data_IF_370543564522
#
_entry.id   IF_370543564522
#
_cell.length_a   1.000
_cell.length_b   1.000
_cell.length_c   1.000
_cell.angle_alpha   90.00
_cell.angle_beta   90.00
_cell.angle_gamma   90.00
#
_symmetry.space_group_name_H-M   'P 1'
#
loop_
_entity.id
_entity.type
_entity.pdbx_description
1 polymer ?
#
# COMPACT_ATOMS: atom_id res chain seq x y z
N UNK A 1 -10.75 1.28 45.91
CA UNK A 1 -12.15 0.75 45.51
C UNK A 1 -12.08 1.33 43.82
N UNK A 2 -11.75 1.00 42.85
CA UNK A 2 -12.38 1.54 41.23
C UNK A 2 -11.46 0.21 40.66
N UNK A 3 -12.73 -0.53 40.67
CA UNK A 3 -12.85 -1.45 39.43
C UNK A 3 -13.19 -1.17 37.91
N UNK A 4 -12.24 0.15 37.43
CA UNK A 4 -12.35 0.13 35.92
C UNK A 4 -11.11 -0.08 34.86
N UNK A 5 -10.33 -1.52 34.72
CA UNK A 5 -9.46 -0.92 34.08
C UNK A 5 -9.39 -2.67 33.50
N UNK A 6 -9.74 -2.45 32.39
CA UNK A 6 -9.74 -3.49 31.40
C UNK A 6 -10.48 -2.93 30.42
N UNK A 7 -10.97 -1.65 29.40
CA UNK A 7 -11.60 -1.90 28.86
C UNK A 7 -10.54 -1.73 27.26
N UNK A 8 -10.59 -2.52 26.71
CA UNK A 8 -9.45 -2.84 25.58
C UNK A 8 -8.85 -1.49 24.80
N UNK A 9 -7.47 -1.77 24.85
CA UNK A 9 -6.75 -0.72 24.16
C UNK A 9 -6.90 -0.34 22.54
N UNK A 10 -8.13 -1.11 22.32
CA UNK A 10 -9.09 -0.21 20.84
C UNK A 10 -9.77 0.26 21.31
N UNK A 11 -10.51 0.86 22.02
CA UNK A 11 -11.78 1.36 22.00
C UNK A 11 -11.70 2.97 22.17
N UNK A 12 -10.73 3.46 22.63
CA UNK A 12 -10.68 5.22 22.39
C UNK A 12 -10.31 5.85 21.94
N UNK A 13 -9.28 4.62 20.74
CA UNK A 13 -8.28 5.35 19.72
C UNK A 13 -9.58 5.08 18.68
N UNK A 14 -10.54 3.73 18.39
CA UNK A 14 -11.65 3.94 17.75
C UNK A 14 -12.46 4.70 17.88
N UNK A 15 -12.86 5.70 18.86
CA UNK A 15 -13.90 6.83 18.89
C UNK A 15 -13.34 8.37 18.31
N UNK A 16 -12.26 8.51 18.11
CA UNK A 16 -11.62 9.53 17.77
C UNK A 16 -11.56 9.39 16.43
N UNK A 17 -11.10 8.50 15.89
CA UNK A 17 -10.89 8.06 14.40
C UNK A 17 -12.15 7.72 13.71
N UNK A 18 -12.72 6.92 14.33
CA UNK A 18 -14.29 6.56 14.42
C UNK A 18 -15.48 8.01 13.77
N UNK A 19 -15.24 8.78 14.84
CA UNK A 19 -16.16 9.85 14.70
C UNK A 19 -15.89 10.84 13.26
N UNK A 20 -14.30 11.15 12.94
CA UNK A 20 -14.14 11.62 11.52
C UNK A 20 -14.07 10.85 10.46
N UNK A 21 -13.02 9.86 10.48
CA UNK A 21 -12.84 8.76 9.40
C UNK A 21 -14.09 7.77 9.02
N UNK A 22 -14.97 7.80 10.03
CA UNK A 22 -16.11 6.66 9.69
C UNK A 22 -16.11 5.63 8.94
N UNK A 23 -14.88 4.63 9.25
CA UNK A 23 -14.27 3.47 8.70
C UNK A 23 -13.51 2.88 9.85
N UNK A 24 -13.50 1.67 9.63
CA UNK A 24 -12.30 1.05 10.66
C UNK A 24 -11.23 1.04 10.52
N UNK A 25 -10.52 1.41 11.07
CA UNK A 25 -8.91 1.26 10.94
C UNK A 25 -7.95 1.07 11.89
N UNK A 26 -6.62 0.56 11.42
CA UNK A 26 -5.76 0.68 13.12
C UNK A 26 -4.47 1.43 12.36
N UNK A 27 -4.35 2.22 13.80
CA UNK A 27 -2.77 3.20 13.36
C UNK A 27 -2.18 1.62 13.79
N UNK A 28 -0.94 1.33 13.06
CA UNK A 28 -0.13 0.21 13.84
C UNK A 28 0.89 0.95 14.56
N UNK A 29 1.55 2.03 13.75
CA UNK A 29 2.93 3.26 14.06
C UNK A 29 2.49 4.53 13.76
N UNK A 30 3.26 5.30 15.00
CA UNK A 30 3.51 6.47 14.82
C UNK A 30 4.52 7.08 14.80
N UNK A 31 5.18 7.79 13.73
CA UNK A 31 6.37 8.59 13.87
C UNK A 31 6.28 10.47 13.91
N UNK A 32 6.94 10.56 15.08
CA UNK A 32 6.76 12.06 15.31
C UNK A 32 8.27 12.38 15.47
N UNK A 33 8.81 13.37 14.47
CA UNK A 33 10.58 14.00 14.72
C UNK A 33 11.19 12.83 14.34
N UNK A 34 10.94 11.70 13.41
CA UNK A 34 12.00 11.22 13.27
C UNK A 34 12.00 9.95 14.47
N UNK A 35 10.80 10.07 15.47
CA UNK A 35 11.13 8.43 16.56
C UNK A 35 9.67 8.13 16.23
N UNK A 36 9.67 6.62 15.78
CA UNK A 36 8.64 5.53 15.97
C UNK A 36 8.11 5.50 17.07
N UNK A 37 6.58 5.30 17.31
CA UNK A 37 5.96 4.45 18.46
C UNK A 37 4.87 3.66 17.75
N UNK A 38 4.92 2.69 18.78
CA UNK A 38 3.59 2.03 18.43
C UNK A 38 2.04 2.03 19.86
N UNK A 39 1.71 2.85 18.87
CA UNK A 39 0.34 3.80 19.95
C UNK A 39 -0.51 2.73 20.64
N UNK A 40 -0.24 3.19 21.95
CA UNK A 40 -1.27 2.71 23.11
C UNK A 40 -2.55 3.11 23.26
N UNK A 41 -3.28 2.65 23.97
CA UNK A 41 -4.88 3.63 23.78
C UNK A 41 -5.24 4.96 24.61
N UNK A 42 -4.08 5.11 25.14
CA UNK A 42 -3.54 6.77 25.57
C UNK A 42 -3.22 7.48 24.48
N UNK A 43 -2.39 7.10 23.79
CA UNK A 43 -1.70 7.84 22.55
C UNK A 43 -2.03 8.89 21.99
N UNK A 44 -1.87 10.15 22.73
CA UNK A 44 -2.77 11.58 21.39
C UNK A 44 -2.05 11.62 20.56
N UNK A 45 -2.68 11.99 19.22
CA UNK A 45 -2.28 12.57 18.00
C UNK A 45 -1.87 13.57 17.99
N UNK A 46 -0.62 14.16 17.26
CA UNK A 46 -0.85 15.84 17.08
C UNK A 46 -0.52 16.33 15.61
N UNK A 47 -0.39 17.33 15.76
CA UNK A 47 -0.47 17.56 13.94
C UNK A 47 1.25 17.42 13.87
N UNK A 48 1.44 17.00 12.27
CA UNK A 48 2.71 16.60 11.87
C UNK A 48 3.40 15.39 12.22
N UNK A 49 1.86 14.45 12.79
CA UNK A 49 2.35 13.17 12.93
C UNK A 49 2.21 12.02 11.89
N UNK A 50 3.34 11.43 11.52
CA UNK A 50 3.30 10.33 10.49
C UNK A 50 2.39 9.37 10.78
N UNK A 51 1.25 8.82 10.22
CA UNK A 51 0.52 7.43 10.52
C UNK A 51 0.76 6.06 9.51
N UNK A 52 1.14 5.57 10.36
CA UNK A 52 1.08 4.11 9.49
C UNK A 52 -0.44 3.32 9.59
N UNK A 53 -1.37 2.92 8.87
CA UNK A 53 -2.97 3.25 9.04
C UNK A 53 -2.67 1.65 8.29
N UNK A 54 -3.24 0.44 8.57
CA UNK A 54 -3.34 -0.90 8.28
C UNK A 54 -5.53 -1.01 8.41
N UNK A 55 -5.83 -1.36 7.34
CA UNK A 55 -7.20 -2.01 6.98
C UNK A 55 -7.46 -2.62 5.88
N UNK A 56 -8.85 -3.26 5.76
CA UNK A 56 -8.98 -3.82 4.67
C UNK A 56 -8.93 -3.20 3.26
N UNK A 57 -8.70 -3.49 2.17
CA UNK A 57 -8.30 -2.72 1.09
C UNK A 57 -9.94 -1.57 0.55
N UNK A 58 -11.02 -2.00 0.73
CA UNK A 58 -12.52 -1.16 1.08
C UNK A 58 -12.50 -0.38 1.90
N UNK A 59 -11.98 -0.47 3.58
CA UNK A 59 -12.10 0.64 4.12
C UNK A 59 -10.82 1.66 3.83
N UNK A 60 -9.89 1.22 3.79
CA UNK A 60 -8.58 1.83 3.00
C UNK A 60 -9.10 2.99 1.88
N UNK A 61 -10.16 2.65 0.50
CA UNK A 61 -10.55 3.12 -0.28
C UNK A 61 -11.28 4.12 0.52
N UNK A 62 -12.32 3.52 1.84
CA UNK A 62 -13.46 4.71 2.20
C UNK A 62 -13.15 5.46 2.79
N UNK A 63 -11.43 5.39 4.07
CA UNK A 63 -10.51 6.02 4.42
C UNK A 63 -10.67 7.52 3.61
N UNK A 64 -9.83 7.33 2.54
CA UNK A 64 -9.43 8.04 1.59
C UNK A 64 -10.66 8.93 1.17
N UNK A 65 -11.32 7.95 0.50
CA UNK A 65 -12.57 9.31 0.27
C UNK A 65 -13.27 9.93 1.16
N UNK A 66 -13.27 9.37 2.25
CA UNK A 66 -13.73 10.59 3.83
C UNK A 66 -12.95 11.89 4.23
N UNK A 67 -11.42 11.43 3.93
CA UNK A 67 -10.65 12.00 4.10
C UNK A 67 -10.18 13.46 2.84
N UNK A 68 -11.14 12.97 1.87
CA UNK A 68 -10.97 13.69 0.50
C UNK A 68 -9.79 13.38 -0.15
N UNK A 69 -9.33 12.97 0.22
CA UNK A 69 -7.78 12.15 -0.46
C UNK A 69 -8.00 11.73 -2.29
N UNK A 70 -8.97 10.82 -2.03
CA UNK A 70 -9.47 10.23 -3.71
C UNK A 70 -11.05 10.50 -3.36
N UNK A 71 -11.47 11.92 -4.61
CA UNK A 71 -12.24 12.04 -4.62
C UNK A 71 -12.75 11.51 -5.90
N UNK A 72 -12.48 10.84 -6.80
CA UNK A 72 -13.06 10.34 -8.35
C UNK A 72 -11.94 9.15 -8.87
N UNK A 73 -12.46 8.40 -9.16
CA UNK A 73 -11.41 7.11 -10.30
C UNK A 73 -10.58 7.99 -11.25
N UNK A 74 -9.75 7.70 -10.81
CA UNK A 74 -8.67 8.16 -12.63
C UNK A 74 -9.17 7.63 -13.75
N UNK A 75 -9.50 8.69 -14.84
CA UNK A 75 -10.08 8.29 -16.20
C UNK A 75 -9.00 8.29 -17.14
N UNK A 76 -7.77 9.90 -16.62
CA UNK A 76 -7.21 9.70 -18.12
C UNK A 76 -5.48 10.06 -16.80
N UNK A 77 -4.82 8.96 -17.63
CA UNK A 77 -3.16 8.78 -17.15
C UNK A 77 -1.92 8.81 -18.01
N UNK A 78 -1.28 10.13 -17.75
CA UNK A 78 -0.05 10.27 -18.47
C UNK A 78 0.89 9.38 -17.73
N UNK A 79 1.72 8.30 -19.26
CA UNK A 79 3.23 7.69 -18.66
C UNK A 79 4.33 8.06 -19.11
N UNK A 80 5.09 8.41 -18.58
CA UNK A 80 6.24 8.99 -18.96
C UNK A 80 7.34 7.78 -19.31
N UNK A 81 7.44 7.14 -20.26
CA UNK A 81 8.60 5.95 -20.36
C UNK A 81 7.56 4.43 -20.88
N UNK A 82 8.33 4.38 -21.87
CA UNK A 82 7.37 2.95 -22.65
C UNK A 82 8.30 1.36 -22.33
N UNK A 83 9.00 1.61 -21.41
CA UNK A 83 9.85 0.51 -20.70
C UNK A 83 8.82 -0.88 -20.72
N UNK A 84 9.19 -1.70 -19.91
CA UNK A 84 8.36 -2.73 -19.65
C UNK A 84 6.96 -3.01 -18.91
N UNK A 85 7.75 -2.35 -17.74
CA UNK A 85 6.81 -1.61 -16.52
C UNK A 85 5.83 -0.69 -17.41
N UNK A 86 6.17 0.24 -18.17
CA UNK A 86 5.01 1.28 -18.84
C UNK A 86 4.13 0.43 -19.91
N UNK A 87 4.55 -0.44 -20.83
CA UNK A 87 3.47 -1.72 -21.29
C UNK A 87 2.90 -2.43 -20.40
N UNK A 88 2.92 -3.06 -19.18
CA UNK A 88 1.93 -3.77 -18.78
C UNK A 88 1.03 -2.32 -18.18
N UNK A 89 1.61 -1.62 -17.64
CA UNK A 89 0.69 -1.27 -16.54
C UNK A 89 -0.30 -0.34 -17.66
N UNK A 90 0.22 0.28 -18.99
CA UNK A 90 -0.64 1.00 -19.65
C UNK A 90 -1.94 -0.52 -20.30
N UNK A 91 -1.50 -1.35 -20.53
CA UNK A 91 -2.38 -2.40 -20.80
C UNK A 91 -3.21 -2.97 -20.03
N UNK A 92 -3.19 -2.81 -18.33
CA UNK A 92 -3.74 -2.99 -17.19
C UNK A 92 -4.55 -1.72 -17.39
N UNK A 93 -4.70 -0.88 -17.04
CA UNK A 93 -5.09 0.62 -16.90
C UNK A 93 -6.13 0.80 -18.27
N UNK A 94 -5.71 0.07 -19.49
CA UNK A 94 -6.96 0.46 -21.05
C UNK A 94 -7.98 -0.59 -20.71
N UNK A 95 -7.71 -2.19 -20.30
CA UNK A 95 -8.34 -3.00 -19.54
C UNK A 95 -9.48 -2.53 -18.52
N UNK A 96 -9.09 -1.62 -17.68
CA UNK A 96 -10.08 -1.18 -16.80
C UNK A 96 -10.72 0.25 -17.23
N UNK A 97 -10.87 0.39 -18.09
CA UNK A 97 -11.45 1.56 -18.65
C UNK A 97 -10.64 3.01 -18.89
N UNK A 98 -9.77 3.25 -18.42
CA UNK A 98 -8.71 4.27 -18.25
C UNK A 98 -7.96 4.60 -19.90
N UNK A 99 -8.60 6.04 -19.54
CA UNK A 99 -7.80 6.64 -20.86
C UNK A 99 -5.60 6.70 -20.96
N UNK A 100 -5.60 6.05 -21.38
CA UNK A 100 -3.63 6.24 -21.04
C UNK A 100 -3.07 7.09 -22.62
N UNK A 101 -2.22 8.13 -22.24
CA UNK A 101 -1.04 8.41 -23.01
C UNK A 101 -0.04 8.21 -22.22
N UNK A 102 0.97 7.46 -23.14
CA UNK A 102 1.93 7.00 -23.06
C UNK A 102 2.95 7.51 -23.92
N UNK A 103 3.68 8.30 -23.18
CA UNK A 103 4.81 9.22 -23.67
C UNK A 103 6.62 8.55 -23.95
N UNK A 104 7.31 8.27 -25.06
CA UNK A 104 8.36 6.90 -25.16
C UNK A 104 8.97 8.09 -26.27
N UNK A 105 10.70 7.77 -26.36
CA UNK A 105 11.26 8.70 -26.85
C UNK A 105 12.19 8.39 -27.62
N UNK A 106 12.00 7.24 -27.15
CA UNK A 106 12.49 5.84 -28.33
C UNK A 106 11.58 5.72 -29.79
N UNK A 107 11.59 6.19 -31.23
CA UNK A 107 10.79 6.22 -31.95
C UNK A 107 11.01 4.17 -32.48
N UNK A 108 11.76 3.72 -31.96
CA UNK A 108 11.96 1.89 -32.78
C UNK A 108 10.87 1.65 -31.51
N UNK A 109 10.55 1.97 -30.04
CA UNK A 109 10.27 1.43 -29.13
C UNK A 109 9.01 1.97 -29.20
N UNK A 110 8.21 3.05 -29.85
CA UNK A 110 7.15 3.35 -30.33
C UNK A 110 6.30 2.64 -31.39
N UNK A 111 7.07 2.15 -32.08
CA UNK A 111 6.29 1.40 -33.29
C UNK A 111 6.49 0.17 -32.42
N UNK A 112 7.52 -0.61 -31.94
CA UNK A 112 7.38 -1.89 -30.89
C UNK A 112 5.71 -1.75 -30.02
N UNK A 113 5.32 -0.68 -30.00
CA UNK A 113 4.43 -0.84 -28.88
C UNK A 113 3.44 -0.36 -29.18
N UNK A 114 3.50 0.22 -30.35
CA UNK A 114 1.82 0.88 -31.09
C UNK A 114 1.22 -0.99 -31.89
N UNK A 115 2.16 -1.98 -31.90
CA UNK A 115 2.06 -2.86 -32.68
C UNK A 115 1.34 -3.91 -31.28
N UNK A 116 1.76 -3.75 -30.23
CA UNK A 116 1.11 -4.79 -28.71
C UNK A 116 0.78 -4.20 -28.05
N UNK A 117 -0.01 -3.28 -28.26
CA UNK A 117 -0.71 -2.41 -26.85
C UNK A 117 -2.28 -2.49 -27.37
N UNK A 118 -3.10 -2.34 -26.68
CA UNK A 118 -4.52 -1.71 -27.10
C UNK A 118 -4.57 -0.56 -27.49
N UNK A 119 -5.50 -0.17 -28.67
CA UNK A 119 -5.92 0.46 -29.25
C UNK A 119 -6.43 2.04 -29.18
N UNK A 120 -7.03 1.74 -27.59
CA UNK A 120 -7.36 2.54 -26.46
C UNK A 120 -6.22 3.29 -26.26
N UNK A 121 -5.04 3.08 -25.89
CA UNK A 121 -3.79 3.53 -25.81
C UNK A 121 -3.06 4.43 -26.64
N UNK A 122 -2.96 6.03 -26.06
CA UNK A 122 -2.21 7.29 -26.59
C UNK A 122 -0.58 6.93 -27.13
N UNK A 123 0.42 6.50 -28.10
CA UNK A 123 1.15 6.58 -27.82
C UNK A 123 1.79 7.93 -28.21
N UNK A 124 2.46 8.65 -27.85
CA UNK A 124 3.13 9.80 -28.95
C UNK A 124 5.06 9.26 -28.27
N UNK A 125 5.46 9.64 -29.29
CA UNK A 125 6.77 9.64 -29.60
C UNK A 125 7.48 10.89 -29.18
N UNK A 126 8.14 11.23 -27.85
CA UNK A 126 9.06 12.93 -27.71
C UNK A 126 9.42 12.49 -26.01
N UNK A 127 10.07 13.19 -25.53
CA UNK A 127 10.80 13.07 -24.56
C UNK A 127 9.67 13.98 -23.66
N UNK A 128 9.27 13.27 -22.46
CA UNK A 128 8.68 13.42 -21.21
C UNK A 128 9.33 14.48 -20.18
N UNK A 129 10.40 14.71 -20.57
CA UNK A 129 10.89 16.10 -19.76
C UNK A 129 10.91 17.63 -20.13
N UNK A 130 10.11 17.30 -21.28
CA UNK A 130 9.58 18.47 -22.54
C UNK A 130 8.27 19.25 -21.74
N UNK A 131 8.40 20.24 -21.27
CA UNK A 131 7.23 20.74 -20.15
C UNK A 131 6.12 21.53 -21.71
N UNK A 132 6.68 21.60 -22.66
CA UNK A 132 5.91 22.00 -23.93
C UNK A 132 5.25 20.63 -24.61
N UNK A 133 5.81 19.77 -24.57
CA UNK A 133 5.13 18.52 -24.76
C UNK A 133 3.89 17.77 -23.56
N UNK A 134 4.11 18.43 -22.74
CA UNK A 134 3.23 17.71 -21.51
C UNK A 134 2.25 18.86 -21.93
N UNK A 135 2.38 20.07 -21.78
CA UNK A 135 1.22 20.96 -22.04
C UNK A 135 0.60 20.63 -22.62
N UNK A 136 0.85 20.63 -24.28
CA UNK A 136 0.05 20.39 -25.43
C UNK A 136 -0.50 19.01 -25.71
N UNK A 137 0.38 17.56 -24.62
CA UNK A 137 -0.95 16.70 -24.10
C UNK A 137 -2.09 16.72 -23.14
N UNK A 138 -2.14 17.97 -22.80
CA UNK A 138 -3.55 18.09 -21.22
C UNK A 138 -2.76 17.45 -19.89
N UNK A 139 -1.40 17.96 -19.86
CA UNK A 139 -1.10 17.44 -18.36
C UNK A 139 -2.11 18.09 -16.90
N UNK A 140 -2.47 19.29 -17.16
CA UNK A 140 -3.36 19.47 -16.69
C UNK A 140 -4.91 19.13 -16.43
N UNK A 141 -5.30 18.14 -17.21
CA UNK A 141 -6.44 17.63 -17.48
C UNK A 141 -6.41 15.96 -17.25
N UNK A 142 -5.24 15.73 -16.64
CA UNK A 142 -4.85 14.29 -16.59
C UNK A 142 -5.09 14.63 -14.85
N UNK A 143 -5.91 12.71 -14.36
CA UNK A 143 -5.98 12.41 -12.76
C UNK A 143 -4.79 11.61 -12.47
N UNK A 144 -3.70 11.96 -13.35
CA UNK A 144 -2.60 11.11 -12.80
C UNK A 144 -1.38 10.90 -13.85
N UNK A 145 -0.07 11.41 -12.93
CA UNK A 145 1.08 10.81 -13.92
C UNK A 145 1.92 10.38 -13.26
N UNK A 146 2.45 9.26 -14.49
CA UNK A 146 3.67 8.08 -13.81
C UNK A 146 4.36 8.36 -14.41
N UNK A 147 5.80 8.63 -14.01
CA UNK A 147 7.01 8.74 -14.56
C UNK A 147 7.81 7.40 -14.28
N UNK A 148 8.20 6.32 -15.35
CA UNK A 148 8.99 5.47 -15.38
C UNK A 148 10.30 5.52 -15.82
N UNK A 149 10.74 6.36 -16.46
CA UNK A 149 11.55 6.79 -17.65
C UNK A 149 12.75 5.86 -16.91
N UNK A 150 14.25 5.64 -17.66
CA UNK A 150 15.10 4.88 -17.59
C UNK A 150 16.37 5.55 -16.44
N UNK A 151 15.91 7.11 -16.02
CA UNK A 151 16.64 7.75 -15.32
C UNK A 151 16.25 8.52 -14.25
N UNK A 152 16.25 8.23 -12.45
CA UNK A 152 15.39 8.12 -11.53
C UNK A 152 15.33 9.94 -11.41
N UNK A 153 16.73 10.57 -11.69
CA UNK A 153 16.32 12.08 -11.53
C UNK A 153 15.54 12.85 -12.57
N UNK A 154 15.41 12.27 -13.85
CA UNK A 154 14.60 12.69 -14.52
C UNK A 154 13.07 12.38 -14.08
N UNK A 155 12.36 11.15 -13.80
CA UNK A 155 11.26 10.90 -12.94
C UNK A 155 10.86 11.71 -12.23
N UNK A 156 12.38 12.40 -10.90
CA UNK A 156 11.81 13.05 -9.66
C UNK A 156 11.33 14.43 -10.58
N UNK A 157 12.27 14.86 -11.62
CA UNK A 157 11.96 16.20 -12.36
C UNK A 157 10.66 16.35 -13.05
N UNK A 158 10.20 15.69 -13.93
CA UNK A 158 9.11 15.55 -14.32
C UNK A 158 8.00 15.24 -13.30
N UNK A 159 7.98 14.21 -12.01
CA UNK A 159 6.93 14.61 -11.20
C UNK A 159 6.68 15.50 -10.37
N UNK A 160 8.04 16.03 -9.96
CA UNK A 160 7.69 17.74 -9.81
C UNK A 160 7.20 18.90 -10.53
N UNK A 161 7.31 18.63 -11.46
CA UNK A 161 6.76 19.81 -12.71
C UNK A 161 5.20 19.22 -12.63
N UNK A 162 4.97 18.01 -12.89
CA UNK A 162 3.45 17.50 -12.75
C UNK A 162 2.55 17.94 -11.43
N UNK A 163 3.46 18.26 -10.01
CA UNK A 163 2.73 18.48 -9.33
C UNK A 163 2.45 20.12 -9.18
N UNK A 164 3.15 20.90 -9.80
CA UNK A 164 3.45 22.41 -10.05
C UNK A 164 2.04 22.75 -10.86
N UNK A 165 2.19 21.17 -11.94
CA UNK A 165 0.30 21.73 -12.56
C UNK A 165 -0.42 21.46 -12.34
N UNK A 166 -0.37 20.79 -10.89
CA UNK A 166 -1.60 20.76 -9.92
C UNK A 166 -2.31 18.68 -10.75
N UNK A 167 -1.26 17.76 -11.19
CA UNK A 167 -1.77 16.71 -11.16
C UNK A 167 -2.47 15.83 -10.13
N UNK A 168 -3.43 15.25 -9.22
CA UNK A 168 -4.00 15.20 -8.72
C UNK A 168 -3.32 14.46 -7.78
N UNK A 169 -2.67 13.01 -8.46
CA UNK A 169 -1.96 11.67 -8.54
C UNK A 169 -0.44 11.93 -9.27
N UNK A 170 0.51 11.56 -9.02
CA UNK A 170 1.86 11.52 -9.12
C UNK A 170 2.96 10.28 -8.42
N UNK A 171 2.84 9.59 -9.39
CA UNK A 171 3.70 8.65 -9.17
C UNK A 171 5.09 8.35 -9.54
N UNK A 172 6.24 8.50 -9.04
CA UNK A 172 7.64 8.66 -9.31
C UNK A 172 8.32 7.00 -8.90
N UNK A 173 8.73 6.47 -10.70
CA UNK A 173 9.66 5.44 -10.29
C UNK A 173 11.15 5.75 -9.78
N UNK A 174 11.77 4.79 -9.26
CA UNK A 174 13.17 5.09 -8.77
C UNK A 174 13.67 3.77 -8.64
N UNK A 175 15.16 3.62 -8.99
CA UNK A 175 15.79 2.19 -8.79
C UNK A 175 16.18 1.74 -7.70
N UNK A 176 16.38 3.17 -7.24
CA UNK A 176 16.89 2.73 -5.65
C UNK A 176 16.62 4.33 -4.84
N UNK A 177 16.49 3.10 -3.89
CA UNK A 177 15.41 4.10 -2.54
C UNK A 177 17.21 4.35 -1.31
N UNK A 178 17.88 4.71 -1.58
CA UNK A 178 19.26 5.45 -1.36
C UNK A 178 19.28 6.66 -0.67
N UNK A 179 18.19 7.57 -0.48
CA UNK A 179 17.78 9.05 -0.04
C UNK A 179 16.26 9.26 0.15
N UNK A 180 15.85 8.15 1.26
CA UNK A 180 14.03 8.43 1.28
C UNK A 180 14.02 9.81 2.00
N UNK A 181 15.01 10.81 3.01
CA UNK A 181 15.01 11.67 3.39
C UNK A 181 15.10 12.48 2.71
N UNK A 182 15.75 12.49 1.13
CA UNK A 182 15.44 13.47 0.22
C UNK A 182 13.85 13.63 -0.51
N UNK A 183 13.25 12.33 -0.67
CA UNK A 183 12.54 11.99 -1.65
C UNK A 183 11.09 12.95 -0.88
N UNK A 184 11.18 12.26 0.72
CA UNK A 184 10.38 12.99 1.66
C UNK A 184 10.12 14.44 1.29
N UNK A 185 11.29 14.76 1.76
CA UNK A 185 11.79 16.56 2.14
C UNK A 185 11.16 17.00 0.35
N UNK A 186 11.59 16.46 -0.92
CA UNK A 186 10.97 16.96 -2.20
C UNK A 186 9.19 17.17 -2.13
N UNK A 187 8.85 16.33 -1.84
CA UNK A 187 7.05 16.24 -1.94
C UNK A 187 6.63 15.12 -3.12
N UNK A 188 7.69 13.76 -3.29
CA UNK A 188 7.46 13.62 -4.51
C UNK A 188 6.38 13.14 -5.22
N UNK A 189 5.31 12.63 -4.20
CA UNK A 189 3.88 12.06 -4.46
C UNK A 189 4.16 10.84 -3.90
N UNK A 190 3.92 9.91 -4.62
CA UNK A 190 4.07 8.28 -4.17
C UNK A 190 5.42 7.86 -4.94
N UNK A 191 6.32 7.32 -3.98
CA UNK A 191 7.51 7.27 -4.77
C UNK A 191 7.70 5.73 -4.77
N UNK A 192 7.74 4.46 -5.57
CA UNK A 192 7.33 3.59 -5.92
C UNK A 192 9.22 2.64 -6.55
N UNK A 193 10.17 1.82 -5.56
CA UNK A 193 10.98 1.08 -5.99
C UNK A 193 10.32 -0.27 -6.41
N UNK A 194 10.61 -0.46 -7.61
CA UNK A 194 10.23 -1.99 -8.24
C UNK A 194 10.98 -3.29 -7.61
N UNK A 195 12.65 -2.47 -8.03
CA UNK A 195 13.70 -3.75 -7.06
C UNK A 195 12.94 -4.22 -5.68
N UNK A 196 12.93 -3.20 -5.04
CA UNK A 196 12.33 -3.47 -3.73
C UNK A 196 11.43 -4.29 -3.58
N UNK A 197 10.10 -4.17 -3.68
CA UNK A 197 8.82 -4.95 -4.46
C UNK A 197 9.01 -6.25 -4.66
N UNK A 198 10.29 -6.52 -5.61
CA UNK A 198 10.21 -7.40 -5.89
C UNK A 198 11.09 -8.38 -5.34
N UNK A 199 12.17 -7.54 -4.44
CA UNK A 199 13.13 -8.64 -3.44
C UNK A 199 12.25 -8.90 -1.90
N UNK A 200 11.64 -8.24 -1.55
CA UNK A 200 10.41 -8.65 -0.29
C UNK A 200 9.50 -9.07 -1.05
N UNK A 201 9.48 -9.63 -1.95
CA UNK A 201 8.32 -10.60 -2.84
C UNK A 201 8.59 -11.92 -2.99
N UNK A 202 9.77 -12.07 -3.37
CA UNK A 202 11.02 -13.00 -3.49
C UNK A 202 11.39 -13.87 -2.04
N UNK A 203 11.88 -12.62 -0.56
CA UNK A 203 11.84 -13.00 0.11
C UNK A 203 10.97 -13.69 1.42
N UNK A 204 10.09 -12.83 0.87
CA UNK A 204 8.40 -14.02 1.10
C UNK A 204 8.53 -15.26 0.87
N UNK A 205 8.32 -15.35 -0.21
CA UNK A 205 8.23 -16.72 -0.71
C UNK A 205 9.35 -17.92 -0.29
N UNK A 206 10.90 -17.36 -0.25
CA UNK A 206 11.67 -18.06 0.25
C UNK A 206 11.45 -18.55 1.15
N UNK A 207 10.85 -17.80 2.51
CA UNK A 207 10.92 -17.76 3.99
C UNK A 207 8.91 -18.52 3.90
N UNK A 208 8.44 -18.72 3.39
CA UNK A 208 7.10 -19.65 3.04
C UNK A 208 7.75 -21.19 3.20
N UNK A 209 8.71 -21.23 1.84
CA UNK A 209 8.67 -22.30 1.41
C UNK A 209 10.03 -23.04 2.50
N UNK A 210 10.52 -22.90 3.45
CA UNK A 210 11.64 -22.97 4.20
C UNK A 210 10.64 -23.75 5.29
N UNK A 211 9.57 -23.45 5.62
CA UNK A 211 8.65 -23.72 6.80
C UNK A 211 8.74 -24.80 7.89
N UNK A 212 9.62 -23.53 8.52
CA UNK A 212 10.36 -23.83 9.89
C UNK A 212 9.00 -23.54 11.31
N UNK A 213 8.38 -24.34 11.89
CA UNK A 213 7.14 -24.04 12.85
C UNK A 213 8.03 -22.48 13.48
N UNK A 214 7.03 -21.77 13.60
CA UNK A 214 7.15 -20.37 14.09
C UNK A 214 8.22 -19.42 13.24
N UNK A 215 8.48 -19.45 12.36
CA UNK A 215 8.58 -18.71 11.09
C UNK A 215 7.76 -17.21 10.72
N UNK A 216 8.77 -16.27 10.91
CA UNK A 216 7.56 -15.09 10.26
C UNK A 216 7.60 -15.82 8.88
N UNK A 217 6.32 -15.33 8.00
CA UNK A 217 6.02 -15.56 6.32
C UNK A 217 6.59 -14.30 5.57
N UNK A 218 6.50 -13.35 6.22
CA UNK A 218 7.05 -12.19 5.67
C UNK A 218 7.29 -11.71 6.99
N UNK A 219 7.99 -10.03 6.33
CA UNK A 219 8.61 -8.93 6.47
C UNK A 219 8.53 -7.84 6.10
N UNK A 220 7.63 -6.94 6.62
CA UNK A 220 7.60 -5.26 6.00
C UNK A 220 8.31 -4.45 7.20
N UNK A 221 9.81 -3.40 6.43
CA UNK A 221 10.15 -2.68 7.20
C UNK A 221 9.07 -1.37 7.51
N UNK A 222 8.36 -1.03 8.49
CA UNK A 222 7.83 0.41 8.63
C UNK A 222 8.78 1.52 8.79
N UNK A 223 8.49 2.78 8.59
CA UNK A 223 8.87 3.76 9.56
C UNK A 223 10.73 3.95 9.47
N UNK A 224 11.21 3.31 8.36
CA UNK A 224 12.65 3.69 7.48
C UNK A 224 12.83 2.71 8.40
N UNK A 225 12.31 1.17 8.73
CA UNK A 225 12.76 0.22 9.46
C UNK A 225 12.60 -0.01 10.91
N UNK A 226 12.06 1.36 11.87
CA UNK A 226 12.10 1.48 13.28
C UNK A 226 11.13 0.63 13.42
N UNK A 227 10.01 0.22 12.82
CA UNK A 227 8.84 -0.54 13.33
C UNK A 227 9.14 -1.94 11.65
N UNK A 228 8.43 -2.89 12.31
CA UNK A 228 8.48 -4.69 11.76
C UNK A 228 7.32 -4.78 12.03
N UNK A 229 6.18 -5.27 10.42
CA UNK A 229 5.47 -6.35 10.27
C UNK A 229 6.11 -7.40 10.40
N UNK A 230 5.28 -8.38 10.88
CA UNK A 230 5.79 -9.58 10.71
C UNK A 230 4.66 -10.35 10.59
N UNK A 231 3.95 -11.55 9.31
CA UNK A 231 3.13 -12.28 9.74
C UNK A 231 3.30 -13.32 9.80
N UNK A 232 2.95 -14.54 10.90
CA UNK A 232 2.81 -15.84 10.89
C UNK A 232 1.70 -16.74 10.84
N UNK A 233 1.88 -18.00 10.75
CA UNK A 233 0.85 -18.99 10.50
C UNK A 233 0.46 -19.38 11.96
N UNK A 234 -0.51 -19.45 12.45
CA UNK A 234 -0.82 -20.17 13.39
C UNK A 234 -1.28 -21.83 13.54
N UNK A 235 -0.18 -22.33 13.91
CA UNK A 235 -0.15 -24.07 14.04
C UNK A 235 -0.35 -24.60 14.97
N UNK A 236 -0.18 -25.75 15.29
CA UNK A 236 -0.81 -26.63 16.12
C UNK A 236 0.88 -26.08 17.72
N UNK A 237 1.55 -26.09 17.21
CA UNK A 237 2.67 -25.27 18.79
C UNK A 237 2.44 -23.79 19.02
N UNK A 238 1.40 -23.18 18.62
CA UNK A 238 0.84 -21.49 19.01
C UNK A 238 0.60 -21.45 19.81
N UNK A 239 0.86 -20.81 21.15
CA UNK A 239 0.50 -20.40 22.03
C UNK A 239 -0.78 -19.84 21.81
N UNK A 240 -1.58 -19.99 23.33
CA UNK A 240 -2.86 -18.97 23.01
C UNK A 240 -3.78 -19.60 22.19
N UNK A 241 -4.06 -20.49 21.42
CA UNK A 241 -4.88 -20.78 20.23
C UNK A 241 -6.55 -20.78 21.11
N UNK A 242 -7.59 -20.16 20.39
CA UNK A 242 -8.68 -20.10 20.47
C UNK A 242 -8.79 -18.96 22.09
N UNK A 243 -7.73 -18.72 22.56
CA UNK A 243 -7.95 -17.29 23.94
C UNK A 243 -8.28 -16.09 23.18
N UNK A 244 -9.11 -15.12 24.02
CA UNK A 244 -9.11 -13.59 23.41
C UNK A 244 -8.15 -13.01 24.23
N UNK A 245 -7.41 -12.64 22.71
CA UNK A 245 -6.52 -11.54 23.01
C UNK A 245 -6.41 -10.57 23.90
N UNK A 246 -7.21 -9.85 24.72
CA UNK A 246 -7.58 -9.44 25.90
C UNK A 246 -6.90 -9.81 26.94
N UNK A 247 -6.70 -11.42 27.04
CA UNK A 247 -6.46 -12.16 28.19
C UNK A 247 -4.65 -12.29 27.66
N UNK A 248 -4.28 -12.54 26.83
CA UNK A 248 -3.07 -12.62 26.31
C UNK A 248 -2.18 -11.44 26.79
N UNK A 249 -0.75 -11.48 27.33
CA UNK A 249 0.21 -10.59 27.80
C UNK A 249 0.88 -10.70 26.67
N UNK A 250 0.60 -9.63 25.98
CA UNK A 250 1.98 -9.11 24.83
C UNK A 250 3.01 -8.52 25.18
N UNK A 251 4.14 -8.50 24.98
CA UNK A 251 5.14 -7.82 25.17
C UNK A 251 4.91 -6.14 24.90
N UNK A 252 5.73 -5.48 25.57
CA UNK A 252 5.92 -4.13 25.17
C UNK A 252 5.98 -4.21 23.56
N UNK A 253 5.62 -2.74 22.77
CA UNK A 253 5.71 -2.42 21.62
C UNK A 253 5.61 -3.51 20.57
N UNK A 254 4.51 -4.63 20.99
CA UNK A 254 3.86 -5.27 19.95
C UNK A 254 2.18 -5.16 20.03
N UNK A 255 2.25 -5.32 18.61
CA UNK A 255 0.58 -5.15 18.43
C UNK A 255 0.09 -6.37 17.63
N UNK A 256 -0.92 -6.66 17.38
CA UNK A 256 -1.45 -7.99 16.46
C UNK A 256 -2.42 -6.54 15.78
N UNK A 257 -1.91 -6.73 13.99
CA UNK A 257 -2.47 -5.65 13.64
C UNK A 257 -4.09 -6.39 12.55
N UNK A 258 -3.44 -7.53 12.45
CA UNK A 258 -5.00 -8.25 11.88
C UNK A 258 -4.67 -9.54 11.87
N UNK A 259 -6.08 -10.54 11.90
CA UNK A 259 -6.27 -11.62 12.01
C UNK A 259 -6.88 -12.10 10.67
N UNK A 260 -6.29 -13.47 9.94
CA UNK A 260 -6.83 -14.00 8.92
C UNK A 260 -7.26 -15.47 8.76
N UNK A 261 -8.58 -15.76 8.39
CA UNK A 261 -8.99 -16.93 8.51
C UNK A 261 -9.62 -17.13 6.99
N UNK A 262 -8.70 -17.82 6.24
CA UNK A 262 -8.70 -18.01 5.09
C UNK A 262 -9.03 -16.78 4.12
N UNK A 263 -9.69 -16.22 3.44
CA UNK A 263 -10.20 -15.42 2.63
C UNK A 263 -10.54 -14.11 3.72
N UNK A 264 -11.56 -14.27 4.84
CA UNK A 264 -11.64 -13.14 5.41
C UNK A 264 -10.34 -12.48 6.66
N UNK A 265 -10.48 -11.27 6.98
CA UNK A 265 -9.34 -10.56 6.95
C UNK A 265 -9.97 -9.33 7.92
N UNK A 266 -9.79 -9.62 9.21
CA UNK A 266 -9.96 -9.03 10.21
C UNK A 266 -9.15 -7.70 11.25
N UNK A 267 -9.49 -6.86 11.22
CA UNK A 267 -8.68 -5.90 12.51
C UNK A 267 -9.13 -6.45 13.77
N UNK A 268 -8.38 -7.09 14.87
CA UNK A 268 -8.42 -7.58 15.64
C UNK A 268 -9.13 -6.35 16.93
N UNK A 269 -9.83 -7.33 17.93
CA UNK A 269 -10.28 -6.26 18.96
C UNK A 269 -9.77 -7.10 20.07
N UNK A 270 -10.32 -7.06 21.43
CA UNK A 270 -10.06 -7.71 23.01
C UNK A 270 -10.86 -9.13 22.51
N UNK A 271 -11.72 -8.77 21.93
CA UNK A 271 -12.50 -10.51 22.25
C UNK A 271 -12.24 -11.37 20.88
N UNK A 272 -11.14 -10.97 20.15
CA UNK A 272 -11.27 -11.86 18.92
C UNK A 272 -10.03 -12.73 19.07
N UNK A 273 -9.89 -13.66 18.69
CA UNK A 273 -8.96 -14.82 18.64
C UNK A 273 -8.50 -15.88 17.68
N UNK A 274 -7.69 -16.56 17.56
CA UNK A 274 -6.86 -16.96 16.43
C UNK A 274 -6.74 -18.45 16.62
N UNK A 275 -7.09 -18.82 15.26
CA UNK A 275 -7.52 -20.83 15.70
C UNK A 275 -6.60 -20.76 14.72
N UNK A 276 -6.59 -22.58 14.81
CA UNK A 276 -6.02 -23.45 13.55
C UNK A 276 -7.37 -23.65 12.61
N UNK A 277 -6.43 -22.76 11.32
CA UNK A 277 -7.88 -23.68 10.14
C UNK A 277 -7.14 -25.01 10.20
N UNK A 278 -8.04 -25.63 9.80
CA UNK A 278 -8.11 -27.19 9.24
C UNK A 278 -8.90 -26.82 7.99
N UNK A 279 -7.60 -27.51 6.92
CA UNK A 279 -7.93 -27.59 5.68
C UNK A 279 -8.86 -28.59 5.20
N UNK A 280 -9.64 -29.48 5.87
CA UNK A 280 -10.06 -30.75 5.76
C UNK A 280 -11.43 -30.12 4.86
N UNK A 281 -12.00 -30.75 4.13
CA UNK A 281 -13.19 -30.46 3.61
C UNK A 281 -14.37 -31.46 4.82
N UNK A 282 -15.06 -30.38 5.45
CA UNK A 282 -15.95 -31.36 6.15
C UNK A 282 -16.60 -32.54 5.31
N UNK A 283 -17.01 -33.87 6.23
CA UNK A 283 -17.84 -34.78 5.49
C UNK A 283 -19.07 -34.10 4.76
N UNK A 284 -19.64 -32.87 5.41
CA UNK A 284 -20.90 -32.50 5.31
C UNK A 284 -21.02 -31.56 3.61
N UNK A 285 -19.78 -30.97 3.15
CA UNK A 285 -19.62 -30.38 2.11
C UNK A 285 -19.30 -31.23 0.59
N UNK A 286 -19.18 -32.37 1.04
CA UNK A 286 -19.48 -33.62 -0.11
C UNK A 286 -20.55 -33.74 -0.37
N UNK A 287 -21.80 -33.67 0.49
CA UNK A 287 -22.64 -34.21 -0.19
C UNK A 287 -23.98 -33.04 -0.73
N UNK A 288 -23.46 -31.97 -0.56
CA UNK A 288 -24.21 -30.70 -1.18
C UNK A 288 -23.60 -30.64 -3.10
N UNK A 289 -22.79 -31.51 -3.24
CA UNK A 289 -22.36 -31.67 -4.58
C UNK A 289 -22.77 -32.87 -5.29
N UNK A 290 -23.66 -33.47 -4.73
CA UNK A 290 -24.30 -34.93 -5.83
C UNK A 290 -25.51 -34.10 -6.41
#
# INVERSE_FOLDING_TARGET
RDSSTSRGLGDVYKRQLENVVKCKVLVCAVSRGGVVEIPSGHFILREGDHLFITATAEMLTQLLRNLGIITHKAKRVIICGGGRIGYYLSTWLAKEGVSVLLIEQDEARCEELSGKLPPEVCIIHGDASSQFLLESEGIHDCDAVVTMTGMDEMNMIISLYAQTCGVPQVITKVGHMENNSMQDSLGLGSVICPKELCCNTIVRYVRAMQNTTGAALTLHNIAEGQAEALEFVVDADTKHIGEPLRNIRLKRNILIACISHGSKTEIPNGDSMYCLLYTSPSPRDVEESR
#
